data_IF_554189724595
#
_entry.id   IF_554189724595
#
_cell.length_a   1.000
_cell.length_b   1.000
_cell.length_c   1.000
_cell.angle_alpha   90.00
_cell.angle_beta   90.00
_cell.angle_gamma   90.00
#
_symmetry.space_group_name_H-M   'P 1'
#
loop_
_entity.id
_entity.type
_entity.pdbx_description
1 polymer ?
#
# COMPACT_ATOMS: atom_id res chain seq x y z
N UNK A 1 9.18 -6.52 1.92
CA UNK A 1 8.10 -6.25 1.13
C UNK A 1 7.41 -6.79 0.67
N UNK A 2 7.72 -7.52 -0.33
CA UNK A 2 6.94 -9.35 -1.02
C UNK A 2 7.01 -9.86 -0.26
N UNK A 3 7.96 -10.57 -0.11
CA UNK A 3 7.93 -12.10 0.88
C UNK A 3 6.85 -12.08 1.95
N UNK A 4 7.17 -10.98 3.25
CA UNK A 4 6.13 -10.58 4.26
C UNK A 4 4.15 -10.42 3.94
N UNK A 5 4.28 -9.81 2.79
CA UNK A 5 3.19 -10.01 2.03
C UNK A 5 2.39 -11.28 1.34
N UNK A 6 3.38 -12.38 0.74
CA UNK A 6 2.61 -13.41 0.70
C UNK A 6 2.66 -14.27 2.08
N UNK A 7 3.18 -14.31 2.59
CA UNK A 7 3.37 -14.81 3.95
C UNK A 7 1.93 -14.72 4.91
N UNK A 8 1.88 -13.03 4.87
CA UNK A 8 0.18 -12.95 5.58
C UNK A 8 -0.52 -13.29 4.54
N UNK A 9 -0.67 -12.96 3.51
CA UNK A 9 -1.91 -13.79 2.00
C UNK A 9 -2.12 -15.37 2.87
N UNK A 10 -0.98 -15.92 3.09
CA UNK A 10 -0.63 -17.41 3.03
C UNK A 10 -1.68 -17.74 4.69
N UNK A 11 -1.34 -17.05 5.57
CA UNK A 11 -1.63 -16.71 6.80
C UNK A 11 -3.42 -16.60 6.78
N UNK A 12 -3.53 -15.63 6.46
CA UNK A 12 -5.48 -14.91 6.73
C UNK A 12 -6.25 -15.45 5.27
N UNK A 13 -6.05 -15.82 4.30
CA UNK A 13 -6.47 -16.50 3.34
C UNK A 13 -7.56 -17.90 3.81
N UNK A 14 -7.04 -18.48 3.89
CA UNK A 14 -7.98 -19.90 4.02
C UNK A 14 -9.00 -20.06 5.34
N UNK A 15 -8.52 -18.54 6.65
CA UNK A 15 -9.45 -18.30 7.07
C UNK A 15 -10.38 -17.58 6.65
N UNK A 16 -10.39 -16.43 5.93
CA UNK A 16 -11.31 -15.54 5.43
C UNK A 16 -12.35 -16.46 4.46
N UNK A 17 -12.04 -17.41 3.59
CA UNK A 17 -12.54 -18.29 2.85
C UNK A 17 -13.33 -19.34 3.53
N UNK A 18 -13.17 -19.87 4.46
CA UNK A 18 -13.74 -20.41 5.61
C UNK A 18 -15.00 -19.67 5.73
N UNK A 19 -15.13 -18.79 6.40
CA UNK A 19 -15.79 -17.34 6.52
C UNK A 19 -16.50 -16.87 6.08
N UNK A 20 -16.36 -16.86 4.20
CA UNK A 20 -17.14 -16.09 3.28
C UNK A 20 -17.22 -14.81 3.33
N UNK A 21 -15.72 -14.19 4.24
CA UNK A 21 -16.08 -12.63 4.63
C UNK A 21 -14.51 -12.75 4.64
N UNK A 22 -14.75 -11.69 4.42
CA UNK A 22 -13.12 -10.70 4.81
C UNK A 22 -12.67 -9.65 3.30
N UNK A 23 -11.57 -8.75 4.28
CA UNK A 23 -11.13 -7.91 3.34
C UNK A 23 -9.87 -7.59 3.31
N UNK A 24 -8.71 -7.98 1.97
CA UNK A 24 -7.10 -7.58 1.96
C UNK A 24 -6.83 -6.40 1.82
N UNK A 25 -6.21 -5.87 3.07
CA UNK A 25 -5.57 -4.22 2.17
C UNK A 25 -3.96 -4.35 2.28
N UNK A 26 -3.65 -4.01 1.01
CA UNK A 26 -2.21 -3.82 0.62
C UNK A 26 -1.92 -3.11 0.36
N UNK A 27 -0.73 -2.11 1.20
CA UNK A 27 0.03 -1.02 1.23
C UNK A 27 1.26 -1.35 0.18
N UNK A 28 0.76 -0.35 -0.71
CA UNK A 28 1.46 0.13 -1.83
C UNK A 28 2.25 1.43 -1.58
N UNK A 29 2.52 2.06 -2.57
CA UNK A 29 3.10 3.40 -3.00
C UNK A 29 2.80 4.05 -4.18
N UNK A 30 2.83 5.58 -4.03
CA UNK A 30 2.89 5.98 -5.33
C UNK A 30 4.05 5.74 -5.91
N UNK A 31 5.55 4.93 -5.39
CA UNK A 31 6.04 4.50 -6.29
C UNK A 31 6.14 3.00 -6.57
N UNK A 32 4.86 2.61 -6.39
CA UNK A 32 4.12 1.23 -7.15
C UNK A 32 3.54 2.46 -8.68
N UNK A 33 3.40 2.78 -9.23
CA UNK A 33 2.75 3.22 -10.19
C UNK A 33 4.16 4.30 -10.76
N UNK A 34 5.24 5.18 -10.63
CA UNK A 34 6.17 5.60 -10.94
C UNK A 34 7.53 4.99 -10.52
N UNK A 35 8.75 5.38 -11.58
CA UNK A 35 9.86 4.70 -10.84
C UNK A 35 10.64 6.50 -11.01
N UNK A 36 11.29 6.21 -9.33
CA UNK A 36 12.23 7.02 -9.31
C UNK A 36 13.78 6.88 -8.96
N UNK A 37 14.58 7.73 -9.89
CA UNK A 37 16.39 7.06 -9.55
C UNK A 37 16.47 7.11 -8.06
N UNK A 38 17.36 6.24 -8.12
CA UNK A 38 17.88 5.37 -6.80
C UNK A 38 16.96 4.86 -5.73
N UNK A 39 15.46 4.65 -6.43
CA UNK A 39 14.73 3.77 -5.93
C UNK A 39 14.21 2.65 -6.26
N UNK A 40 15.21 2.23 -7.71
CA UNK A 40 14.72 1.23 -8.67
C UNK A 40 13.53 -0.06 -7.64
N UNK A 41 14.72 -0.86 -6.53
CA UNK A 41 14.39 -2.00 -5.74
C UNK A 41 13.25 -1.44 -5.40
N UNK A 42 12.64 -0.48 -4.26
CA UNK A 42 11.68 -0.32 -3.61
C UNK A 42 11.00 -0.04 -4.33
N UNK A 43 10.60 0.62 -5.78
CA UNK A 43 9.58 0.89 -6.57
C UNK A 43 9.51 -0.32 -6.98
N UNK A 44 10.07 -1.57 -7.16
CA UNK A 44 9.97 -2.85 -8.16
C UNK A 44 9.29 -3.72 -7.15
N UNK A 45 9.58 -3.42 -5.55
CA UNK A 45 8.53 -4.23 -4.80
C UNK A 45 7.28 -3.92 -4.65
N UNK A 46 7.33 -2.34 -4.67
CA UNK A 46 5.56 -1.49 -4.71
C UNK A 46 5.25 -2.13 -6.04
N UNK A 47 5.58 -2.10 -6.87
CA UNK A 47 4.85 -2.66 -8.07
C UNK A 47 4.22 -4.27 -8.32
N UNK A 48 5.12 -5.16 -7.28
CA UNK A 48 5.08 -6.42 -7.18
C UNK A 48 3.91 -6.21 -6.07
N UNK A 49 3.57 -5.53 -5.54
CA UNK A 49 2.34 -5.66 -4.00
C UNK A 49 1.33 -5.28 -4.94
N UNK A 50 0.97 -4.33 -5.91
CA UNK A 50 -0.07 -3.88 -6.82
C UNK A 50 -0.79 -5.54 -7.53
N UNK A 51 0.73 -5.86 -8.44
CA UNK A 51 0.46 -7.09 -8.96
C UNK A 51 -0.04 -8.27 -8.19
N UNK A 52 0.22 -8.58 -7.18
CA UNK A 52 -0.06 -9.56 -6.46
C UNK A 52 -1.39 -9.18 -5.76
N UNK A 53 -1.58 -8.26 -5.30
CA UNK A 53 -2.80 -7.46 -4.57
C UNK A 53 -3.85 -7.44 -5.78
N UNK A 54 -3.78 -7.33 -6.82
CA UNK A 54 -4.89 -7.43 -8.02
C UNK A 54 -5.22 -8.76 -8.61
N UNK A 55 -4.09 -9.65 -8.32
CA UNK A 55 -4.23 -10.93 -8.92
C UNK A 55 -4.61 -11.50 -7.73
N UNK A 56 -4.53 -11.46 -6.17
CA UNK A 56 -5.44 -11.60 -5.34
C UNK A 56 -6.96 -11.46 -5.76
N UNK A 57 -7.52 -10.25 -5.83
CA UNK A 57 -8.94 -9.69 -6.44
C UNK A 57 -9.32 -10.51 -6.79
N UNK A 58 -8.96 -10.98 -8.04
CA UNK A 58 -9.73 -11.79 -8.90
C UNK A 58 -9.55 -13.01 -8.77
N UNK A 59 -8.51 -14.12 -8.01
CA UNK A 59 -8.95 -15.43 -7.52
C UNK A 59 -9.85 -15.46 -6.36
N UNK A 60 -9.81 -14.00 -5.84
CA UNK A 60 -11.11 -14.08 -4.50
C UNK A 60 -12.66 -14.14 -5.15
N UNK A 61 -12.84 -13.48 -6.03
CA UNK A 61 -14.11 -13.15 -6.05
C UNK A 61 -15.25 -14.10 -6.14
N UNK A 62 -14.98 -15.27 -6.39
CA UNK A 62 -15.79 -16.55 -5.83
C UNK A 62 -16.18 -16.54 -4.63
N UNK A 63 -15.44 -16.34 -4.03
CA UNK A 63 -15.03 -16.41 -2.16
C UNK A 63 -15.94 -15.29 -1.35
N UNK A 64 -16.42 -14.41 -2.13
CA UNK A 64 -16.62 -12.49 -1.48
C UNK A 64 -15.88 -12.24 -1.12
N UNK A 65 -14.59 -11.95 -1.33
CA UNK A 65 -13.52 -11.52 -0.50
C UNK A 65 -13.34 -10.01 -1.34
N UNK A 66 -12.88 -9.58 -0.43
CA UNK A 66 -12.55 -8.09 -1.18
C UNK A 66 -11.32 -7.91 -0.90
N UNK A 67 -10.39 -7.14 -2.05
CA UNK A 67 -9.15 -6.86 -1.55
C UNK A 67 -8.92 -5.02 -2.35
N UNK A 68 -8.46 -4.29 -1.58
CA UNK A 68 -7.81 -2.73 -1.66
C UNK A 68 -6.62 -2.75 -1.82
N UNK A 69 -6.29 -2.04 -2.33
CA UNK A 69 -4.55 -1.55 -2.43
C UNK A 69 -4.45 -0.20 -2.50
N UNK A 70 -3.87 0.12 -1.10
CA UNK A 70 -3.65 1.45 -0.71
C UNK A 70 -2.23 2.49 -1.41
N UNK A 71 -1.74 3.24 -2.03
CA UNK A 71 -1.17 3.48 -2.72
C UNK A 71 -0.98 5.08 -2.33
N UNK A 72 0.36 5.58 -1.05
CA UNK A 72 0.17 6.69 -0.42
C UNK A 72 1.27 7.11 -1.38
N UNK A 73 1.66 8.41 -1.14
CA UNK A 73 2.62 9.48 -1.20
C UNK A 73 3.24 9.84 -0.12
N UNK A 74 3.69 10.43 0.30
CA UNK A 74 4.49 11.17 1.44
C UNK A 74 3.62 10.62 2.99
N UNK A 75 4.18 9.89 3.54
CA UNK A 75 3.26 9.68 5.12
C UNK A 75 4.24 9.75 6.16
N UNK A 76 3.81 10.94 7.28
CA UNK A 76 4.69 11.03 8.30
C UNK A 76 4.65 9.61 9.14
N UNK A 77 5.98 8.89 8.93
CA UNK A 77 6.47 7.64 9.75
C UNK A 77 7.89 7.65 10.03
N UNK A 78 8.61 6.69 10.80
CA UNK A 78 10.22 6.23 10.40
C UNK A 78 10.54 5.65 9.33
N UNK A 79 9.51 5.18 8.33
CA UNK A 79 10.09 4.67 7.02
C UNK A 79 11.47 5.59 6.37
N UNK A 80 11.98 6.81 6.34
CA UNK A 80 12.93 7.67 6.33
C UNK A 80 14.54 6.96 6.95
N UNK A 81 14.42 6.81 8.24
CA UNK A 81 14.88 6.39 9.29
C UNK A 81 15.36 4.54 8.30
N UNK A 82 15.00 4.17 7.89
CA UNK A 82 15.29 2.92 7.23
C UNK A 82 16.31 2.95 6.62
N UNK A 83 16.06 3.80 5.63
CA UNK A 83 17.48 4.24 4.27
C UNK A 83 19.22 4.78 4.91
N UNK A 84 19.64 4.13 4.38
CA UNK A 84 20.55 3.52 5.34
C UNK A 84 21.99 4.45 4.36
N UNK A 85 22.04 4.47 2.81
CA UNK A 85 22.50 4.92 2.04
C UNK A 85 23.12 6.62 2.33
N UNK A 86 24.09 7.21 2.40
CA UNK A 86 24.53 8.39 2.54
C UNK A 86 24.20 9.35 1.25
N UNK A 87 23.70 10.54 1.90
CA UNK A 87 23.81 11.00 0.54
C UNK A 87 21.40 10.98 0.21
N UNK A 88 21.21 9.88 0.59
CA UNK A 88 20.09 9.62 -0.13
C UNK A 88 18.97 9.35 1.10
N UNK A 89 19.62 8.91 1.92
CA UNK A 89 18.89 9.52 3.49
C UNK A 89 18.73 10.41 3.88
N UNK A 90 19.49 11.79 3.42
CA UNK A 90 19.27 13.13 3.78
C UNK A 90 18.08 13.83 3.22
N UNK A 91 18.11 13.53 1.35
CA UNK A 91 17.30 13.56 0.57
C UNK A 91 16.03 12.97 0.82
N UNK A 92 15.53 12.14 1.60
CA UNK A 92 14.55 11.30 1.97
C UNK A 92 13.82 12.21 3.29
N UNK A 93 14.81 12.00 4.14
CA UNK A 93 14.57 12.88 5.25
C UNK A 93 13.95 14.37 5.11
N UNK A 94 14.54 15.04 4.09
CA UNK A 94 13.98 16.48 3.88
C UNK A 94 13.21 16.60 3.08
N UNK A 95 12.38 15.77 2.40
CA UNK A 95 11.57 15.12 1.45
C UNK A 95 9.91 15.19 2.07
N UNK A 96 10.07 14.21 3.14
CA UNK A 96 9.39 13.88 4.05
C UNK A 96 8.99 14.96 5.48
N UNK A 97 10.30 15.80 5.50
CA UNK A 97 9.89 16.50 6.38
C UNK A 97 8.76 17.84 5.58
N UNK A 98 9.52 18.28 4.46
CA UNK A 98 8.30 19.08 3.71
C UNK A 98 6.97 18.29 2.82
N UNK A 99 6.96 17.08 2.62
CA UNK A 99 5.80 16.72 1.63
C UNK A 99 5.15 16.10 2.70
N UNK A 100 5.35 15.30 3.99
CA UNK A 100 4.39 14.57 4.58
C UNK A 100 3.30 15.04 5.30
N UNK A 101 2.25 14.33 5.25
CA UNK A 101 1.35 14.49 5.75
C UNK A 101 0.81 13.40 7.14
N UNK A 102 0.09 13.64 8.25
CA UNK A 102 -0.22 12.73 9.15
C UNK A 102 -0.40 11.70 8.80
N UNK A 103 -0.35 10.60 9.71
CA UNK A 103 -0.36 9.07 9.51
C UNK A 103 -2.22 8.81 9.51
N UNK A 104 -2.64 9.91 10.34
CA UNK A 104 -4.56 9.68 10.35
C UNK A 104 -4.67 9.55 8.94
N UNK A 105 -4.18 10.54 8.14
CA UNK A 105 -4.88 10.69 6.33
C UNK A 105 -4.94 9.27 5.70
N UNK A 106 -3.67 8.62 6.37
CA UNK A 106 -3.77 7.55 5.47
C UNK A 106 -5.35 6.18 6.28
N UNK A 107 -4.90 6.19 7.64
CA UNK A 107 -5.69 5.85 8.38
C UNK A 107 -7.28 5.96 7.89
N UNK A 108 -8.03 7.37 7.55
CA UNK A 108 -9.25 8.06 6.76
C UNK A 108 -9.33 6.90 5.65
N UNK A 109 -8.14 6.77 4.85
CA UNK A 109 -8.35 6.16 3.86
C UNK A 109 -8.74 4.92 3.30
N UNK A 110 -8.14 3.97 4.53
CA UNK A 110 -8.54 2.47 4.93
C UNK A 110 -9.70 2.45 5.53
N UNK A 111 -10.45 2.97 6.22
CA UNK A 111 -11.37 3.61 7.36
C UNK A 111 -12.62 3.47 5.99
N UNK A 112 -12.13 4.97 4.94
CA UNK A 112 -13.48 4.65 4.05
C UNK A 112 -13.25 3.21 3.19
N UNK A 113 -12.30 2.76 2.71
CA UNK A 113 -12.15 1.41 1.78
C UNK A 113 -13.16 0.00 2.56
N UNK A 114 -12.89 0.49 4.01
CA UNK A 114 -13.56 -0.75 4.92
C UNK A 114 -14.95 -0.51 5.13
N UNK A 115 -15.35 0.36 5.43
CA UNK A 115 -16.65 1.22 5.63
C UNK A 115 -17.99 0.87 4.40
N UNK A 116 -17.22 0.65 2.98
CA UNK A 116 -18.20 0.45 1.88
C UNK A 116 -19.05 -0.88 2.11
N UNK A 117 -20.14 -0.70 1.99
CA UNK A 117 -21.42 -1.56 1.87
C UNK A 117 -20.20 -3.30 1.66
N UNK A 118 -20.84 -4.46 1.50
CA UNK A 118 -20.48 -5.78 1.36
C UNK A 118 -20.23 -6.19 -0.38
N UNK A 119 -21.63 -5.54 -0.67
CA UNK A 119 -21.55 -5.54 -2.44
C UNK A 119 -20.25 -4.36 -3.19
N UNK A 120 -19.63 -3.36 -2.24
CA UNK A 120 -18.45 -2.71 -3.02
C UNK A 120 -17.10 -2.77 -2.29
N UNK A 121 -16.05 -3.28 -3.56
CA UNK A 121 -15.04 -3.63 -3.46
C UNK A 121 -14.36 -2.68 -4.58
N UNK A 122 -13.79 -1.37 -3.16
CA UNK A 122 -12.80 -0.38 -3.96
C UNK A 122 -11.36 -1.03 -3.99
N UNK A 123 -11.21 -0.90 -5.17
CA UNK A 123 -10.17 -1.99 -5.79
C UNK A 123 -8.59 -0.99 -5.64
N UNK A 124 -8.29 0.12 -5.74
CA UNK A 124 -7.56 0.59 -5.67
C UNK A 124 -7.41 2.29 -5.08
N UNK A 125 -6.78 2.83 -3.91
CA UNK A 125 -7.00 4.32 -3.31
C UNK A 125 -5.62 4.94 -3.52
N UNK A 126 -5.48 5.58 -4.56
CA UNK A 126 -4.02 6.23 -4.76
C UNK A 126 -4.35 7.77 -4.27
N UNK A 127 -3.32 8.18 -3.59
CA UNK A 127 -3.56 9.58 -2.99
C UNK A 127 -1.98 10.41 -2.57
N UNK A 128 -1.95 11.54 -3.05
CA UNK A 128 -0.50 12.17 -2.44
C UNK A 128 -1.04 13.50 -1.71
N UNK A 129 0.32 13.84 -0.91
CA UNK A 129 0.31 14.85 -0.34
C UNK A 129 -0.32 15.97 -1.49
N UNK A 130 -1.46 16.99 -1.08
CA UNK A 130 -1.71 18.00 -2.16
C UNK A 130 -0.37 19.17 -2.34
N UNK A 131 0.99 19.15 -1.82
CA UNK A 131 2.65 19.68 -1.88
C UNK A 131 2.99 18.40 -3.28
N UNK A 132 2.69 17.23 -3.16
CA UNK A 132 3.93 16.17 -3.29
C UNK A 132 3.54 16.39 -4.92
N UNK A 133 4.19 16.48 -6.05
CA UNK A 133 4.12 16.78 -7.69
C UNK A 133 3.74 15.06 -8.51
N UNK A 134 5.03 14.28 -7.61
CA UNK A 134 5.07 13.10 -8.17
C UNK A 134 4.88 11.81 -7.02
#
# INVERSE_FOLDING_TARGET
>A
NLKGVLYGIGAVLPIMKEQKSGHNLFVSSVAGHVVNPAGAVYCATKFGIRAIGEALRQEVKPAGLRTTILSPGAVDTELPQSVKAEGVHASIAEFYHDQAIPTSSFARAVLFAMSQPEEVDINEILFRPTKQAL
#
